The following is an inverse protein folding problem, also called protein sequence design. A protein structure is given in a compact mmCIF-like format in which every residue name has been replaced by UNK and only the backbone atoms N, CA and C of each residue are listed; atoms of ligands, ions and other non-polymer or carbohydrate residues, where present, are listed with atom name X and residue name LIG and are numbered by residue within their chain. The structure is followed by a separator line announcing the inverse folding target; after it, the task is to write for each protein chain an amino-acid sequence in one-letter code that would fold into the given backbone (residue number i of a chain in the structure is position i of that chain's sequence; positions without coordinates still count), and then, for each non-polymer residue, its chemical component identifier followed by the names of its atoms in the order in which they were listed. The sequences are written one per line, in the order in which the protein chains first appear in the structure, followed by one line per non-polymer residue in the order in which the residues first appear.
data_IF_829127713324
#
_entry.id   IF_829127713324
#
_cell.length_a   1.000
_cell.length_b   1.000
_cell.length_c   1.000
_cell.angle_alpha   90.00
_cell.angle_beta   90.00
_cell.angle_gamma   90.00
#
_symmetry.space_group_name_H-M   'P 1'
#
loop_
_entity.id
_entity.type
_entity.pdbx_description
1 polymer ?
#
# COMPACT_ATOMS: atom_id res chain seq x y z
N UNK A 1 -29.41 -11.61 34.25
CA UNK A 1 -28.99 -11.58 33.13
C UNK A 1 -27.10 -11.54 33.24
N UNK A 2 -26.38 -12.46 32.97
CA UNK A 2 -25.24 -12.53 33.27
C UNK A 2 -24.37 -11.93 31.63
N UNK A 3 -23.45 -11.23 31.77
CA UNK A 3 -22.60 -10.79 30.85
C UNK A 3 -22.38 -11.73 29.83
N UNK A 4 -22.06 -11.83 28.20
CA UNK A 4 -21.15 -12.74 27.94
C UNK A 4 -20.08 -12.81 28.21
N UNK A 5 -19.12 -14.27 28.64
CA UNK A 5 -17.86 -14.03 28.19
C UNK A 5 -16.54 -13.42 26.96
N UNK A 6 -15.85 -12.74 27.74
CA UNK A 6 -14.97 -12.17 26.62
C UNK A 6 -13.52 -13.14 26.28
N UNK A 7 -13.64 -13.22 25.11
CA UNK A 7 -12.61 -14.11 24.60
C UNK A 7 -11.81 -12.97 23.85
N UNK A 8 -10.25 -12.73 23.57
CA UNK A 8 -9.78 -12.23 23.38
C UNK A 8 -9.80 -12.65 21.68
N UNK A 9 -9.73 -11.62 20.78
CA UNK A 9 -9.23 -11.36 20.02
C UNK A 9 -7.44 -11.88 19.43
N UNK A 10 -8.01 -12.77 18.36
CA UNK A 10 -7.00 -14.05 17.94
C UNK A 10 -6.61 -13.65 16.08
N UNK A 11 -7.23 -12.35 15.71
CA UNK A 11 -6.68 -11.77 14.19
C UNK A 11 -5.24 -11.93 14.49
N UNK A 12 -4.62 -11.63 12.92
CA UNK A 12 -3.25 -11.18 12.77
C UNK A 12 -3.33 -9.52 12.95
N UNK A 13 -4.43 -8.79 12.69
CA UNK A 13 -4.76 -7.49 13.20
C UNK A 13 -4.80 -7.19 14.99
N UNK A 14 -4.75 -8.59 15.63
CA UNK A 14 -4.75 -8.07 17.08
C UNK A 14 -3.41 -7.97 17.88
N UNK A 15 -2.40 -6.36 17.54
CA UNK A 15 -1.44 -6.26 17.72
C UNK A 15 -1.20 -5.33 18.53
N UNK A 16 -0.60 -5.21 19.32
CA UNK A 16 0.36 -4.21 20.29
C UNK A 16 1.17 -3.25 19.47
N UNK A 17 1.47 -1.88 19.57
CA UNK A 17 1.92 -1.07 18.82
C UNK A 17 3.65 -1.26 19.23
N UNK A 18 3.77 -1.74 20.39
CA UNK A 18 4.85 -2.10 21.21
C UNK A 18 5.73 -3.31 20.11
N UNK A 19 4.91 -4.40 19.58
CA UNK A 19 5.38 -5.27 19.14
C UNK A 19 5.70 -5.33 18.16
N UNK A 20 4.50 -4.58 17.20
CA UNK A 20 5.03 -3.50 16.25
C UNK A 20 6.50 -2.92 15.73
N UNK A 21 6.66 -2.53 16.89
CA UNK A 21 7.59 -1.31 16.99
C UNK A 21 9.43 -2.46 16.84
N UNK A 22 8.91 -3.16 17.45
CA UNK A 22 9.95 -4.18 17.61
C UNK A 22 10.35 -5.04 15.99
N UNK A 23 9.34 -5.03 15.20
CA UNK A 23 9.09 -6.03 13.88
C UNK A 23 9.03 -4.68 13.09
N UNK A 24 9.48 -3.49 12.84
CA UNK A 24 9.39 -3.22 11.86
C UNK A 24 9.95 -3.30 10.45
N UNK A 25 10.79 -4.29 10.11
CA UNK A 25 11.34 -4.70 9.37
C UNK A 25 10.11 -5.87 8.48
N UNK A 26 9.80 -6.16 9.74
CA UNK A 26 7.76 -7.04 8.74
C UNK A 26 6.84 -6.52 7.57
N UNK A 27 6.90 -5.08 8.24
CA UNK A 27 5.64 -4.20 7.88
C UNK A 27 6.13 -2.87 6.98
N UNK A 28 7.53 -2.89 7.05
CA UNK A 28 8.39 -1.87 6.28
C UNK A 28 8.82 -2.53 4.89
N UNK A 29 8.84 -1.70 3.64
CA UNK A 29 9.79 -2.17 2.65
C UNK A 29 10.14 -0.66 1.73
N UNK A 30 10.99 -0.80 1.25
CA UNK A 30 11.41 0.05 0.26
C UNK A 30 10.98 0.11 -1.15
N UNK A 31 10.76 0.50 -1.99
CA UNK A 31 11.12 0.72 -3.49
C UNK A 31 11.92 1.10 -3.88
N UNK A 32 12.69 0.17 -4.82
CA UNK A 32 13.48 0.17 -6.16
C UNK A 32 13.27 1.35 -6.58
N UNK A 33 14.66 2.15 -7.24
CA UNK A 33 14.10 3.12 -8.45
C UNK A 33 13.68 2.48 -9.72
N UNK A 34 13.72 1.35 -10.00
CA UNK A 34 12.89 0.46 -11.06
C UNK A 34 11.57 0.43 -11.20
N UNK A 35 10.97 0.59 -9.32
CA UNK A 35 9.84 0.44 -8.95
C UNK A 35 9.25 1.77 -8.99
N UNK A 36 9.69 2.74 -8.48
CA UNK A 36 9.77 4.10 -8.62
C UNK A 36 9.34 4.85 -10.11
N UNK A 37 10.30 4.16 -10.74
CA UNK A 37 10.07 4.78 -12.31
C UNK A 37 8.99 4.32 -12.99
N UNK A 38 8.35 2.80 -12.87
CA UNK A 38 6.79 2.38 -13.44
C UNK A 38 6.05 2.98 -12.83
N UNK A 39 6.02 3.53 -11.21
CA UNK A 39 4.68 4.12 -11.20
C UNK A 39 4.93 5.84 -11.49
N UNK A 40 5.52 6.25 -11.95
CA UNK A 40 5.86 7.79 -12.59
C UNK A 40 5.25 7.54 -14.05
N UNK A 41 6.01 6.80 -14.65
CA UNK A 41 5.38 6.71 -15.67
C UNK A 41 3.88 6.01 -15.98
N UNK A 42 3.77 5.23 -15.59
CA UNK A 42 2.22 4.78 -15.34
C UNK A 42 1.39 5.95 -15.12
N UNK A 43 1.71 6.46 -13.75
CA UNK A 43 1.29 8.26 -14.01
C UNK A 43 0.94 9.73 -14.69
N UNK A 44 2.05 9.50 -15.74
CA UNK A 44 2.53 10.31 -16.78
C UNK A 44 1.53 9.60 -17.89
N UNK A 45 1.64 8.45 -18.53
CA UNK A 45 0.24 7.85 -19.22
C UNK A 45 -0.60 7.50 -19.13
N UNK A 46 -1.65 7.91 -17.59
CA UNK A 46 -2.89 7.93 -17.31
C UNK A 46 -3.14 9.26 -17.34
N UNK A 47 -2.32 10.00 -17.15
CA UNK A 47 -2.90 11.46 -17.44
C UNK A 47 -2.98 11.66 -18.73
N UNK A 48 -2.28 11.47 -19.85
CA UNK A 48 -2.40 11.87 -20.93
C UNK A 48 -3.78 11.36 -21.20
N UNK A 49 -4.09 10.24 -20.76
CA UNK A 49 -5.71 9.52 -21.48
C UNK A 49 -6.79 10.40 -20.73
N UNK A 50 -6.93 11.16 -19.77
CA UNK A 50 -7.83 11.10 -18.79
C UNK A 50 -7.37 12.78 -18.21
N UNK A 51 -8.34 13.74 -17.53
CA UNK A 51 -7.59 14.45 -16.31
C UNK A 51 -8.60 13.75 -15.23
N UNK A 52 -9.39 13.26 -15.38
CA UNK A 52 -10.48 12.45 -14.22
C UNK A 52 -10.32 11.34 -13.97
N UNK A 53 -9.26 11.00 -12.73
CA UNK A 53 -8.93 10.02 -11.99
C UNK A 53 -9.77 9.05 -11.92
N UNK A 54 -11.38 9.43 -11.29
CA UNK A 54 -12.39 8.48 -11.48
C UNK A 54 -12.36 7.07 -12.59
N UNK A 55 -12.40 8.04 -13.61
CA UNK A 55 -12.37 7.37 -15.24
C UNK A 55 -11.48 5.89 -15.54
N UNK A 56 -10.74 6.08 -14.42
CA UNK A 56 -9.85 4.98 -14.51
C UNK A 56 -10.04 3.27 -14.02
N UNK A 57 -9.73 2.69 -14.52
CA UNK A 57 -9.76 1.14 -14.29
C UNK A 57 -8.63 0.58 -13.84
N UNK A 58 -8.83 -0.35 -13.30
CA UNK A 58 -7.38 -1.44 -13.01
C UNK A 58 -6.86 -2.28 -14.43
N UNK A 59 -8.02 -2.10 -15.75
CA UNK A 59 -7.25 -2.62 -16.89
C UNK A 59 -6.07 -1.64 -17.62
N UNK A 60 -6.86 0.05 -17.22
CA UNK A 60 -5.76 0.99 -17.48
C UNK A 60 -4.45 1.14 -16.59
N UNK A 61 -4.18 0.49 -15.40
CA UNK A 61 -2.57 0.74 -14.60
C UNK A 61 -2.22 -0.92 -14.80
N UNK A 62 -1.35 -0.96 -15.57
CA UNK A 62 0.04 -1.91 -15.60
C UNK A 62 1.09 -1.28 -14.82
N UNK A 63 1.47 -2.23 -13.96
CA UNK A 63 2.48 -2.05 -12.78
C UNK A 63 3.11 -3.84 -13.12
N UNK A 64 4.17 -4.16 -14.41
CA UNK A 64 4.80 -5.29 -13.83
C UNK A 64 5.44 -5.95 -12.68
N UNK A 65 6.44 -4.76 -12.72
CA UNK A 65 7.26 -4.71 -11.33
C UNK A 65 6.84 -4.96 -9.75
N UNK A 66 5.77 -4.18 -9.68
CA UNK A 66 4.81 -4.06 -8.60
C UNK A 66 3.75 -5.05 -8.67
N UNK A 67 3.48 -5.64 -9.55
CA UNK A 67 2.24 -6.44 -9.57
C UNK A 67 1.93 -7.79 -8.07
N UNK A 68 3.00 -8.49 -8.11
CA UNK A 68 3.11 -9.24 -7.55
C UNK A 68 2.89 -8.67 -5.74
N UNK A 69 3.29 -7.50 -5.49
CA UNK A 69 3.88 -7.09 -3.85
C UNK A 69 2.56 -6.52 -4.04
N UNK A 70 2.04 -5.46 -5.27
CA UNK A 70 0.76 -4.58 -4.60
C UNK A 70 -0.30 -6.12 -4.31
N UNK A 71 -0.44 -7.59 -4.84
CA UNK A 71 -1.13 -8.66 -4.24
C UNK A 71 -1.01 -9.08 -2.97
N UNK A 72 0.09 -8.95 -2.49
CA UNK A 72 0.59 -9.55 -1.12
C UNK A 72 0.16 -8.79 -0.46
N UNK A 73 0.17 -7.10 -0.31
CA UNK A 73 0.14 -6.10 -0.06
C UNK A 73 -0.96 -6.18 0.41
N UNK A 74 -2.25 -6.02 -0.41
CA UNK A 74 -3.65 -6.25 -0.50
C UNK A 74 -3.66 -7.27 0.52
N UNK A 75 -3.64 -8.50 0.33
CA UNK A 75 -3.62 -9.84 1.00
C UNK A 75 -3.13 -9.71 2.66
N UNK A 76 -1.99 -8.84 2.83
CA UNK A 76 -1.79 -8.24 4.19
C UNK A 76 -2.52 -7.23 5.22
N UNK A 77 -3.27 -6.46 3.92
CA UNK A 77 -4.15 -5.73 4.45
C UNK A 77 -5.45 -5.87 4.98
N UNK A 78 -6.33 -7.33 4.00
CA UNK A 78 -7.50 -7.22 4.04
C UNK A 78 -7.26 -8.35 5.22
N UNK A 79 -6.01 -9.16 5.61
CA UNK A 79 -6.67 -10.46 6.01
C UNK A 79 -5.15 -10.75 6.85
N UNK A 80 -4.38 -9.69 6.83
CA UNK A 80 -2.66 -10.21 7.88
C UNK A 80 -3.39 -9.19 9.07
N UNK A 81 -2.06 -7.87 9.26
CA UNK A 81 -1.67 -6.70 9.88
C UNK A 81 -2.53 -5.54 9.98
N UNK A 82 -3.21 -5.45 8.79
CA UNK A 82 -4.12 -4.78 8.20
C UNK A 82 -3.62 -3.09 8.20
N UNK A 83 -1.93 -3.48 7.89
CA UNK A 83 -1.47 -2.18 7.12
C UNK A 83 0.30 -2.70 6.81
N UNK A 84 0.47 -1.97 6.41
CA UNK A 84 2.25 -1.75 5.77
C UNK A 84 2.69 -0.55 5.34
N UNK A 85 3.79 -0.25 5.37
CA UNK A 85 4.80 1.02 4.68
C UNK A 85 5.48 0.56 4.00
N UNK A 86 4.88 1.33 2.58
CA UNK A 86 6.12 1.34 1.21
C UNK A 86 6.48 3.00 1.33
N UNK A 87 8.26 2.78 1.21
CA UNK A 87 9.08 3.82 1.26
C UNK A 87 9.81 4.26 0.13
N UNK A 88 10.56 5.32 0.21
CA UNK A 88 11.65 5.56 -1.41
C UNK A 88 10.78 6.10 -2.44
N UNK A 89 9.65 6.84 -2.32
CA UNK A 89 8.68 7.69 -3.07
C UNK A 89 9.57 9.13 -2.84
N UNK A 90 9.79 10.08 -3.94
CA UNK A 90 10.83 11.36 -3.82
C UNK A 90 9.62 12.03 -4.24
N UNK A 91 9.06 12.86 -2.84
CA UNK A 91 7.53 13.67 -3.34
C UNK A 91 8.08 14.98 -3.36
N UNK A 92 9.75 15.64 -2.82
CA UNK A 92 9.55 16.33 -3.20
C UNK A 92 10.43 16.87 -4.44
N UNK A 93 10.82 16.21 -5.53
CA UNK A 93 10.83 16.12 -6.64
C UNK A 93 9.58 16.07 -7.42
N UNK A 94 8.64 16.23 -7.38
CA UNK A 94 6.88 16.12 -7.39
C UNK A 94 6.12 17.25 -7.69
N UNK A 95 5.42 17.76 -8.40
CA UNK A 95 4.31 18.94 -7.95
C UNK A 95 3.48 18.25 -7.09
N UNK A 96 2.25 19.04 -5.93
CA UNK A 96 1.41 18.29 -5.22
C UNK A 96 0.47 17.94 -6.03
N UNK A 97 0.33 17.92 -7.22
CA UNK A 97 -0.35 17.12 -8.26
C UNK A 97 -0.29 16.12 -8.55
N UNK A 98 1.16 15.88 -9.08
CA UNK A 98 1.60 14.50 -9.87
C UNK A 98 1.92 13.59 -7.87
N UNK A 99 1.64 14.14 -7.28
CA UNK A 99 1.71 13.75 -5.59
C UNK A 99 0.48 13.05 -5.14
N UNK A 100 -0.96 13.96 -5.39
CA UNK A 100 -1.72 13.62 -5.22
C UNK A 100 -3.01 12.21 -5.77
#
# INVERSE_FOLDING_TARGET
MALPELNPITSPAAWLGQDMARRTAEWTSKLSDAEISEVYDLARSLRRKTEDLLQLSLADASLPLLQERLAELRKELLHGRGFAMLRGMPVEEHSLEENA
#
